data_IF_044343335297
#
_entry.id   IF_044343335297
#
_cell.length_a   1.000
_cell.length_b   1.000
_cell.length_c   1.000
_cell.angle_alpha   90.00
_cell.angle_beta   90.00
_cell.angle_gamma   90.00
#
_symmetry.space_group_name_H-M   'P 1'
#
loop_
_entity.id
_entity.type
_entity.pdbx_description
1 polymer ?
#
# COMPACT_ATOMS: atom_id res chain seq x y z
N UNK A 1 -6.16 -18.11 16.41
CA UNK A 1 -4.98 -18.48 15.51
C UNK A 1 -3.91 -17.16 15.74
N UNK A 2 -2.97 -17.73 14.97
CA UNK A 2 -1.54 -16.28 14.79
C UNK A 2 -0.79 -16.83 14.03
N UNK A 3 -0.67 -15.78 13.73
CA UNK A 3 0.06 -15.19 11.95
C UNK A 3 1.50 -15.50 12.84
N UNK A 4 2.30 -16.03 11.44
CA UNK A 4 3.73 -15.46 11.60
C UNK A 4 4.03 -14.20 11.28
N UNK A 5 5.75 -13.63 11.30
CA UNK A 5 6.15 -12.24 11.30
C UNK A 5 5.98 -11.99 9.77
N UNK A 6 5.40 -13.06 8.72
CA UNK A 6 5.51 -12.45 7.57
C UNK A 6 4.01 -12.68 7.11
N UNK A 7 2.94 -12.98 8.27
CA UNK A 7 1.18 -12.87 7.93
C UNK A 7 1.06 -13.80 7.48
N UNK A 8 1.61 -15.30 7.35
CA UNK A 8 1.27 -16.42 7.08
C UNK A 8 0.58 -17.45 8.08
N UNK A 9 -0.24 -18.01 7.49
CA UNK A 9 -1.03 -19.08 8.29
C UNK A 9 -1.10 -20.72 7.54
N UNK A 10 -1.16 -21.47 8.89
CA UNK A 10 -1.08 -22.75 8.19
C UNK A 10 -2.44 -22.85 7.17
N UNK A 11 -3.10 -23.42 6.27
CA UNK A 11 -4.01 -23.26 5.39
C UNK A 11 -5.17 -24.40 6.40
N UNK A 12 -4.58 -25.55 7.18
CA UNK A 12 -5.41 -26.10 7.91
C UNK A 12 -6.28 -25.36 9.27
N UNK A 13 -4.96 -24.90 9.66
CA UNK A 13 -5.04 -23.92 10.99
C UNK A 13 -6.44 -22.95 10.82
N UNK A 14 -6.45 -22.52 9.58
CA UNK A 14 -7.69 -21.10 8.85
C UNK A 14 -9.05 -22.11 8.41
N UNK A 15 -8.75 -23.33 8.25
CA UNK A 15 -9.93 -23.97 7.87
C UNK A 15 -10.44 -24.77 9.23
N UNK A 16 -9.76 -25.14 10.53
CA UNK A 16 -10.33 -25.38 11.44
C UNK A 16 -10.84 -24.30 11.86
N UNK A 17 -10.38 -23.37 12.24
CA UNK A 17 -10.82 -21.94 12.86
C UNK A 17 -12.20 -21.73 12.23
N UNK A 18 -11.78 -21.62 11.03
CA UNK A 18 -13.11 -21.20 9.81
C UNK A 18 -14.64 -22.61 10.42
N UNK A 19 -14.35 -23.76 10.52
CA UNK A 19 -15.34 -24.48 10.52
C UNK A 19 -15.81 -23.91 12.16
N UNK A 20 -15.41 -24.10 13.14
CA UNK A 20 -15.12 -23.75 14.66
C UNK A 20 -16.13 -22.57 14.53
N UNK A 21 -16.04 -21.63 13.94
CA UNK A 21 -17.07 -20.42 14.03
C UNK A 21 -18.31 -20.59 12.78
N UNK A 22 -18.37 -21.61 12.58
CA UNK A 22 -19.92 -22.35 12.14
C UNK A 22 -19.62 -21.90 10.12
N UNK A 23 -18.32 -21.26 9.39
CA UNK A 23 -17.74 -21.21 8.10
C UNK A 23 -17.26 -22.48 7.98
N UNK A 24 -17.67 -23.09 7.17
CA UNK A 24 -17.21 -24.76 6.69
C UNK A 24 -16.98 -24.20 5.34
N UNK A 25 -15.71 -24.34 5.05
CA UNK A 25 -15.21 -23.91 4.01
C UNK A 25 -14.08 -25.18 3.19
N UNK A 26 -14.17 -25.69 2.01
CA UNK A 26 -13.13 -26.75 1.55
C UNK A 26 -11.97 -26.11 1.12
N UNK A 27 -10.64 -26.86 0.76
CA UNK A 27 -9.31 -26.27 0.53
C UNK A 27 -9.84 -25.90 -0.86
N UNK A 28 -10.57 -26.49 -1.82
CA UNK A 28 -10.90 -26.29 -2.77
C UNK A 28 -11.71 -24.57 -3.09
N UNK A 29 -12.65 -24.64 -1.96
CA UNK A 29 -13.24 -23.30 -2.01
C UNK A 29 -12.45 -21.94 -1.75
N UNK A 30 -11.10 -22.43 -0.83
CA UNK A 30 -9.94 -21.72 -0.23
C UNK A 30 -9.52 -21.22 -1.71
N UNK A 31 -9.32 -22.46 -2.46
CA UNK A 31 -8.18 -21.79 -3.84
C UNK A 31 -9.06 -21.45 -4.73
N UNK A 32 -9.80 -20.99 -5.00
CA UNK A 32 -11.01 -20.60 -6.01
C UNK A 32 -11.13 -18.99 -5.36
N UNK A 33 -11.52 -18.76 -3.97
CA UNK A 33 -11.47 -17.76 -3.23
C UNK A 33 -9.89 -16.74 -3.46
N UNK A 34 -9.00 -17.20 -3.45
CA UNK A 34 -7.37 -17.38 -3.60
C UNK A 34 -7.68 -16.09 -5.04
N UNK A 35 -7.84 -17.26 -5.97
CA UNK A 35 -7.22 -17.26 -7.34
C UNK A 35 -8.81 -15.94 -7.93
N UNK A 36 -10.11 -16.03 -7.31
CA UNK A 36 -10.77 -15.42 -8.34
C UNK A 36 -10.96 -13.94 -7.87
N UNK A 37 -10.21 -13.73 -6.70
CA UNK A 37 -10.15 -12.31 -6.05
C UNK A 37 -10.22 -10.82 -6.70
N UNK A 38 -11.04 -10.10 -7.00
CA UNK A 38 -10.32 -8.95 -8.01
C UNK A 38 -9.14 -7.90 -7.93
N UNK A 39 -8.49 -8.66 -6.82
CA UNK A 39 -7.63 -7.85 -6.18
C UNK A 39 -6.38 -8.21 -5.61
N UNK A 40 -5.93 -9.76 -6.25
CA UNK A 40 -5.04 -10.90 -5.61
C UNK A 40 -4.73 -10.07 -3.70
N UNK A 41 -5.73 -10.08 -3.28
CA UNK A 41 -6.04 -10.19 -1.64
C UNK A 41 -5.09 -10.97 -1.14
N UNK A 42 -4.67 -11.95 -1.43
CA UNK A 42 -4.61 -13.69 -0.85
C UNK A 42 -3.29 -13.85 -2.14
N UNK A 43 -2.17 -14.65 -1.07
CA UNK A 43 -1.54 -15.46 -1.50
C UNK A 43 -1.48 -16.60 -0.88
N UNK A 44 -0.61 -17.65 -1.65
CA UNK A 44 -0.84 -19.05 -1.14
C UNK A 44 0.59 -19.03 -0.91
N UNK A 45 1.58 -19.98 -0.02
CA UNK A 45 3.23 -19.88 -0.16
C UNK A 45 3.19 -20.77 -1.52
N UNK A 46 4.68 -20.86 -1.97
CA UNK A 46 5.11 -22.23 -2.65
C UNK A 46 4.65 -23.67 -3.01
N UNK A 47 4.71 -23.93 -1.58
CA UNK A 47 4.23 -25.41 -1.46
C UNK A 47 2.66 -25.48 -1.10
N UNK A 48 1.91 -24.36 -0.92
CA UNK A 48 0.65 -24.09 -1.11
C UNK A 48 -0.07 -24.28 0.11
N UNK A 49 1.04 -24.92 1.67
CA UNK A 49 0.81 -24.87 2.99
C UNK A 49 0.01 -23.79 3.70
N UNK A 50 0.71 -22.64 3.19
CA UNK A 50 0.18 -21.82 3.91
C UNK A 50 -0.71 -20.28 3.13
N UNK A 51 -1.35 -19.41 3.89
CA UNK A 51 -1.65 -18.44 3.20
C UNK A 51 -1.60 -17.20 4.04
N UNK A 52 -1.79 -16.23 3.23
CA UNK A 52 -1.58 -14.55 3.80
C UNK A 52 -2.48 -13.70 3.06
N UNK A 53 -2.64 -12.68 3.53
CA UNK A 53 -3.07 -11.29 3.48
C UNK A 53 -1.95 -11.00 2.34
N UNK A 54 -1.88 -9.97 0.96
CA UNK A 54 -1.14 -9.29 0.84
C UNK A 54 -1.08 -8.17 1.21
N UNK A 55 -2.22 -7.84 1.80
CA UNK A 55 -2.39 -6.06 2.26
C UNK A 55 -3.27 -6.08 3.34
N UNK A 56 -3.40 -5.12 4.11
CA UNK A 56 -4.47 -4.69 4.82
C UNK A 56 -4.06 -5.32 6.35
N UNK A 57 -3.19 -5.38 6.73
CA UNK A 57 -2.73 -5.44 7.68
C UNK A 57 -2.70 -4.43 8.52
N UNK A 58 -3.19 -5.28 10.11
CA UNK A 58 -3.63 -4.06 11.56
C UNK A 58 -2.49 -4.66 12.24
N UNK A 59 -1.90 -5.85 12.34
CA UNK A 59 -0.97 -6.10 13.09
C UNK A 59 0.87 -6.43 12.35
N UNK A 60 1.81 -6.53 13.16
CA UNK A 60 3.03 -6.07 12.16
C UNK A 60 3.13 -7.29 11.53
N UNK A 61 3.14 -6.79 10.43
CA UNK A 61 3.82 -8.28 8.95
C UNK A 61 5.19 -7.84 8.39
N UNK A 62 5.84 -8.22 8.93
CA UNK A 62 7.16 -8.33 7.57
C UNK A 62 7.06 -8.98 6.69
N UNK A 63 6.52 -8.39 5.55
CA UNK A 63 6.22 -9.02 4.02
C UNK A 63 7.27 -9.73 3.65
N UNK A 64 8.93 -9.00 3.96
CA UNK A 64 9.97 -10.08 3.33
C UNK A 64 10.22 -9.29 2.28
N UNK A 65 9.80 -7.78 1.65
CA UNK A 65 9.75 -7.26 0.22
C UNK A 65 11.35 -6.98 0.25
N UNK A 66 11.82 -7.38 -0.50
CA UNK A 66 13.40 -7.25 -0.72
C UNK A 66 13.50 -5.29 -0.60
N UNK A 67 14.23 -5.05 -0.68
CA UNK A 67 15.24 -3.64 -1.21
C UNK A 67 14.98 -3.25 -2.94
N UNK A 68 14.31 -2.41 -3.02
CA UNK A 68 14.11 -2.24 -4.83
C UNK A 68 14.58 -0.79 -4.90
N UNK A 69 15.23 -0.85 -6.06
CA UNK A 69 15.26 0.71 -6.29
C UNK A 69 13.87 1.37 -7.63
N UNK A 70 13.96 2.65 -6.52
CA UNK A 70 12.56 2.79 -7.09
C UNK A 70 12.35 3.81 -8.11
N UNK A 71 11.53 4.23 -8.65
CA UNK A 71 11.71 5.41 -9.86
C UNK A 71 11.96 6.91 -9.41
N UNK A 72 12.69 7.46 -9.90
CA UNK A 72 12.91 9.17 -9.33
C UNK A 72 12.14 9.73 -8.32
N UNK A 73 10.73 9.47 -8.72
CA UNK A 73 9.49 10.39 -7.92
C UNK A 73 8.26 8.83 -8.15
N UNK A 74 7.87 9.26 -6.81
CA UNK A 74 6.46 8.94 -7.13
C UNK A 74 5.59 9.39 -5.50
N UNK A 75 4.33 8.80 -5.66
CA UNK A 75 3.34 9.79 -5.43
C UNK A 75 2.55 9.39 -3.75
N UNK A 76 2.07 10.18 -2.85
CA UNK A 76 0.69 10.02 -2.50
C UNK A 76 0.24 10.92 -2.22
N UNK A 77 -1.12 9.96 -2.23
CA UNK A 77 -2.52 10.83 -2.55
C UNK A 77 -3.37 10.89 -0.90
N UNK A 78 -3.31 12.40 -0.30
CA UNK A 78 -4.15 12.19 1.18
C UNK A 78 -4.98 13.41 1.37
N UNK A 79 -5.70 13.46 2.35
CA UNK A 79 -7.40 14.27 1.80
C UNK A 79 -6.77 15.65 3.09
N UNK A 80 -6.90 16.76 2.58
CA UNK A 80 -6.70 18.32 2.99
C UNK A 80 -6.78 18.38 4.40
N UNK A 81 -7.33 17.46 5.24
CA UNK A 81 -7.08 18.01 6.73
C UNK A 81 -5.71 17.13 7.07
N UNK A 82 -4.99 16.69 6.23
CA UNK A 82 -3.45 15.83 6.91
C UNK A 82 -2.36 16.72 6.16
N UNK A 83 -2.97 17.48 4.94
CA UNK A 83 -1.63 18.27 4.17
C UNK A 83 -1.00 19.30 5.38
N UNK A 84 -1.31 19.99 6.38
CA UNK A 84 -0.49 20.77 7.25
C UNK A 84 0.28 19.55 8.15
N UNK A 85 -0.03 18.51 8.60
CA UNK A 85 0.43 17.66 9.63
C UNK A 85 1.64 17.24 8.33
N UNK A 86 1.38 16.74 7.33
CA UNK A 86 2.35 16.49 6.30
C UNK A 86 3.48 17.23 6.20
N UNK A 87 3.04 18.67 5.92
CA UNK A 87 4.13 19.69 5.84
C UNK A 87 4.88 19.58 6.72
N UNK A 88 4.79 19.70 8.12
CA UNK A 88 5.36 20.11 9.56
C UNK A 88 5.75 18.47 9.43
N UNK A 89 5.21 16.86 9.53
CA UNK A 89 6.19 16.39 9.73
C UNK A 89 6.79 14.68 9.08
N UNK A 90 6.40 15.07 7.93
CA UNK A 90 6.63 14.35 6.79
C UNK A 90 5.92 13.46 6.30
N UNK A 91 5.27 12.42 5.55
CA UNK A 91 4.54 11.24 5.79
C UNK A 91 5.29 9.87 6.93
N UNK A 92 4.40 9.40 7.47
CA UNK A 92 4.53 8.18 8.43
C UNK A 92 3.60 7.44 7.86
N UNK A 93 3.46 5.87 8.72
CA UNK A 93 2.63 5.02 8.27
C UNK A 93 1.58 4.89 8.89
N UNK A 94 1.34 5.70 10.08
CA UNK A 94 0.21 6.02 10.87
C UNK A 94 0.11 4.77 11.55
N UNK A 95 -1.21 4.01 11.08
CA UNK A 95 -1.94 2.63 11.78
C UNK A 95 -0.95 1.41 10.49
N UNK A 96 -0.34 1.76 10.10
CA UNK A 96 -0.25 0.84 8.96
C UNK A 96 1.63 0.44 9.53
N UNK A 97 2.45 -0.46 8.47
CA UNK A 97 3.94 -0.61 8.51
C UNK A 97 4.83 0.13 8.07
N UNK A 98 4.16 0.73 6.83
CA UNK A 98 4.94 1.28 6.01
C UNK A 98 3.95 2.59 5.40
N UNK A 99 4.94 3.81 4.91
CA UNK A 99 3.87 4.72 4.12
C UNK A 99 3.98 3.93 2.79
N UNK A 100 3.52 4.33 2.24
CA UNK A 100 2.13 3.55 0.99
C UNK A 100 2.47 4.99 0.01
N UNK A 101 3.55 4.11 -1.22
CA UNK A 101 3.26 5.35 -1.92
C UNK A 101 2.84 4.61 -4.03
N UNK A 102 2.75 5.19 -4.79
CA UNK A 102 1.88 5.35 -6.34
C UNK A 102 2.95 5.57 -6.89
N UNK A 103 2.94 4.90 -8.08
CA UNK A 103 4.17 5.17 -9.37
C UNK A 103 3.46 5.67 -9.69
N UNK A 104 2.41 6.56 -10.09
CA UNK A 104 1.18 7.32 -10.77
C UNK A 104 0.43 8.10 -10.05
N UNK A 105 0.70 9.28 -10.65
CA UNK A 105 -0.33 11.07 -9.81
C UNK A 105 -1.89 10.26 -10.04
N UNK A 106 -2.15 9.34 -10.55
CA UNK A 106 -3.59 9.18 -11.19
C UNK A 106 -4.08 7.89 -10.20
N UNK A 107 -2.98 7.38 -9.88
CA UNK A 107 -3.31 5.97 -8.73
C UNK A 107 -3.44 6.82 -7.44
N UNK A 108 -2.31 7.89 -7.27
CA UNK A 108 -2.34 8.34 -5.56
C UNK A 108 -3.88 9.24 -5.77
N UNK A 109 -4.17 10.34 -6.81
CA UNK A 109 -5.42 10.53 -7.04
C UNK A 109 -6.92 9.41 -6.14
N UNK A 110 -6.77 8.90 -6.98
CA UNK A 110 -7.46 7.68 -6.22
C UNK A 110 -8.02 6.58 -5.58
N UNK A 111 -7.07 6.88 -4.54
CA UNK A 111 -6.40 5.73 -3.45
C UNK A 111 -6.69 7.14 -2.53
N UNK A 112 -6.88 8.42 -2.62
CA UNK A 112 -6.77 9.31 -1.69
C UNK A 112 -8.17 10.22 -1.94
N UNK A 113 -8.81 10.09 -2.64
CA UNK A 113 -9.71 10.55 -3.33
C UNK A 113 -11.25 9.82 -2.52
N UNK A 114 -10.98 8.82 -1.72
CA UNK A 114 -12.04 8.37 -1.09
C UNK A 114 -13.05 9.24 -0.02
N UNK A 115 -12.44 9.89 0.31
CA UNK A 115 -13.26 10.59 1.29
C UNK A 115 -13.11 12.19 0.98
N UNK A 116 -13.42 12.64 -0.55
CA UNK A 116 -13.50 13.85 -0.96
C UNK A 116 -12.42 14.56 -2.03
N UNK A 117 -12.27 15.45 -2.46
CA UNK A 117 -11.13 15.69 -3.21
C UNK A 117 -9.35 15.90 -2.87
N UNK A 118 -8.73 14.67 -2.97
CA UNK A 118 -7.58 14.54 -2.93
C UNK A 118 -6.37 15.58 -2.36
N UNK A 119 -5.51 15.67 -2.05
CA UNK A 119 -4.04 16.22 -2.36
C UNK A 119 -2.99 15.48 -2.62
N UNK A 120 -2.33 15.79 -3.75
CA UNK A 120 -1.10 14.67 -3.89
C UNK A 120 0.07 15.50 -3.77
N UNK A 121 1.06 14.63 -2.92
CA UNK A 121 2.33 14.64 -2.77
C UNK A 121 2.95 14.26 -4.14
N UNK A 122 4.00 14.86 -4.30
CA UNK A 122 5.24 14.10 -5.23
C UNK A 122 6.50 14.15 -3.83
N UNK A 123 7.07 12.61 -4.37
CA UNK A 123 7.83 12.29 -3.63
C UNK A 123 9.38 11.99 -4.73
N UNK A 124 10.27 12.59 -3.75
CA UNK A 124 11.38 12.63 -4.78
C UNK A 124 12.57 11.48 -4.14
N UNK A 125 11.68 10.15 -4.23
CA UNK A 125 12.38 8.88 -4.12
C UNK A 125 14.00 8.85 -4.66
N UNK A 126 14.52 9.51 -5.59
CA UNK A 126 15.66 9.27 -6.01
C UNK A 126 16.89 9.97 -4.84
N UNK A 127 16.54 10.99 -4.35
CA UNK A 127 17.04 11.56 -4.06
C UNK A 127 16.99 11.00 -2.22
N UNK A 128 15.92 10.69 -1.60
CA UNK A 128 15.45 9.76 -0.67
C UNK A 128 16.95 8.26 -0.66
N UNK A 129 16.88 7.99 -1.81
CA UNK A 129 17.61 7.01 -1.75
C UNK A 129 18.94 6.93 -2.02
N UNK A 130 19.30 8.02 -2.40
CA UNK A 130 21.11 8.77 -2.46
C UNK A 130 21.20 9.32 -1.01
N UNK A 131 20.18 9.41 0.16
CA UNK A 131 19.95 10.25 1.22
C UNK A 131 20.15 8.84 2.10
N UNK A 132 19.96 7.49 1.71
CA UNK A 132 20.25 6.05 2.71
C UNK A 132 18.51 5.79 2.72
N UNK A 133 17.48 6.45 2.44
CA UNK A 133 16.57 5.30 2.93
C UNK A 133 16.27 4.41 2.12
N UNK A 134 15.14 3.49 2.81
CA UNK A 134 15.21 2.13 1.87
C UNK A 134 13.92 2.09 1.07
N UNK A 135 13.26 1.70 -0.10
CA UNK A 135 12.39 1.56 -0.97
C UNK A 135 11.91 0.05 -0.80
N UNK A 136 10.74 -0.67 -0.50
CA UNK A 136 10.59 -2.06 -1.51
C UNK A 136 9.19 -1.96 -2.16
N UNK A 137 8.80 -2.99 -2.89
CA UNK A 137 7.56 -2.81 -4.01
C UNK A 137 6.90 -4.23 -3.17
N UNK A 138 5.62 -4.27 -3.41
CA UNK A 138 4.94 -5.04 -3.41
C UNK A 138 4.49 -5.75 -4.23
N UNK A 139 4.05 -6.91 -4.35
CA UNK A 139 3.86 -8.18 -5.62
C UNK A 139 2.56 -7.84 -6.15
N UNK A 140 2.09 -6.51 -5.85
CA UNK A 140 0.81 -5.45 -6.69
C UNK A 140 1.63 -4.14 -7.13
N UNK A 141 2.95 -4.01 -6.86
CA UNK A 141 3.42 -2.94 -7.29
C UNK A 141 3.12 -1.78 -6.52
N UNK A 142 2.91 -1.75 -5.26
CA UNK A 142 2.94 -0.59 -4.11
C UNK A 142 3.96 -0.31 -3.54
N UNK A 143 4.50 0.78 -3.65
CA UNK A 143 5.96 1.19 -3.16
C UNK A 143 5.73 1.39 -1.40
N UNK A 144 6.90 1.07 -0.78
CA UNK A 144 6.66 1.18 0.79
C UNK A 144 8.08 1.66 1.51
N UNK A 145 8.25 2.74 2.34
CA UNK A 145 9.02 3.39 2.47
C UNK A 145 8.66 3.77 4.11
N UNK A 146 9.96 3.72 5.14
CA UNK A 146 9.34 3.94 6.40
C UNK A 146 8.76 4.98 7.01
N UNK A 147 9.38 5.83 6.32
CA UNK A 147 8.97 7.43 6.57
C UNK A 147 9.15 8.21 5.22
N UNK A 148 8.13 9.31 4.53
CA UNK A 148 9.28 10.28 4.02
C UNK A 148 9.14 12.00 4.89
N UNK A 149 10.26 12.03 4.96
CA UNK A 149 11.02 13.51 5.38
C UNK A 149 10.29 14.66 4.56
N UNK A 150 9.69 15.82 5.37
CA UNK A 150 9.42 17.20 4.67
C UNK A 150 9.76 17.64 3.58
N UNK A 151 11.39 17.81 3.55
CA UNK A 151 12.24 18.12 2.40
C UNK A 151 12.51 17.27 1.17
N UNK A 152 11.62 16.15 1.52
CA UNK A 152 11.97 14.90 0.11
C UNK A 152 9.82 15.64 -0.72
N UNK A 153 9.00 16.14 0.08
CA UNK A 153 7.88 16.47 -0.38
C UNK A 153 7.51 17.69 -0.89
N UNK A 154 6.99 17.25 -1.86
CA UNK A 154 6.58 18.91 -2.72
C UNK A 154 4.88 18.83 -3.03
N UNK A 155 3.90 19.26 -2.58
CA UNK A 155 2.52 19.29 -3.06
C UNK A 155 2.54 19.44 -4.33
N UNK A 156 2.01 18.48 -5.09
CA UNK A 156 2.07 18.36 -6.70
C UNK A 156 0.72 19.30 -6.77
N UNK A 157 1.18 20.94 -7.23
CA UNK A 157 -0.20 21.26 -7.95
C UNK A 157 -1.34 20.78 -8.68
N UNK A 158 -2.51 20.91 -8.23
CA UNK A 158 -3.76 20.13 -9.05
C UNK A 158 -3.52 20.76 -10.32
N UNK A 159 -3.76 19.69 -11.66
CA UNK A 159 -3.66 20.03 -13.15
C UNK A 159 -4.37 21.24 -12.57
N UNK A 160 -4.06 22.57 -13.52
CA UNK A 160 -4.64 23.50 -13.56
C UNK A 160 -5.74 22.88 -14.64
N UNK A 161 -6.89 23.63 -14.36
CA UNK A 161 -8.19 23.51 -15.41
C UNK A 161 -7.22 24.06 -16.72
N UNK A 162 -7.59 23.76 -17.78
CA UNK A 162 -6.67 23.94 -18.83
C UNK A 162 -7.37 25.55 -18.79
N UNK A 163 -6.41 26.37 -19.18
CA UNK A 163 -7.26 27.64 -18.81
C UNK A 163 -8.09 27.40 -20.74
N UNK A 164 -9.58 27.89 -20.81
CA UNK A 164 -9.90 27.61 -22.13
C UNK A 164 -9.70 28.58 -22.87
N UNK A 165 -9.23 29.25 -23.82
CA UNK A 165 -8.66 30.14 -24.47
C UNK A 165 -9.69 31.51 -24.47
N UNK A 166 -9.71 32.27 -23.19
CA UNK A 166 -11.26 33.35 -23.78
C UNK A 166 -10.80 33.88 -25.24
N UNK A 167 -11.62 33.21 -26.02
CA UNK A 167 -11.79 33.68 -27.53
C UNK A 167 -12.48 35.41 -27.17
N UNK A 168 -11.65 36.15 -27.99
CA UNK A 168 -12.17 37.95 -27.77
C UNK A 168 -12.82 37.97 -28.80
#
# INVERSE_FOLDING_TARGET
MTLDEAGWVAVSVLLEAAAAHGHRISRAELERVVADNDKQRFAFSADGLRLRASQGHTVPVDLGYEPATPPAVLYHGTHPGAVAAIRREGLRPMQRHAVHLSRDRATAERVGGRRGRPVVFTVESAAMTAAGFTFRVSANGVWLTERVPPEFLTEDPLPHPLLEPVHE
#
